data_IF_825058513089
#
_entry.id   IF_825058513089
#
_cell.length_a   1.000
_cell.length_b   1.000
_cell.length_c   1.000
_cell.angle_alpha   90.00
_cell.angle_beta   90.00
_cell.angle_gamma   90.00
#
_symmetry.space_group_name_H-M   'P 1'
#
loop_
_entity.id
_entity.type
_entity.pdbx_description
1 polymer ?
#
# COMPACT_ATOMS: atom_id res chain seq x y z
N UNK A 1 -23.39 4.21 -22.85
CA UNK A 1 -22.39 3.02 -22.19
C UNK A 1 -21.91 2.60 -23.27
N UNK A 2 -22.87 1.71 -23.55
CA UNK A 2 -21.58 0.61 -24.68
C UNK A 2 -20.66 1.34 -25.70
N UNK A 3 -21.51 2.45 -26.26
CA UNK A 3 -20.23 2.88 -27.20
C UNK A 3 -19.31 3.82 -26.79
N UNK A 4 -19.41 4.31 -25.48
CA UNK A 4 -18.32 5.30 -24.87
C UNK A 4 -17.11 4.47 -23.96
N UNK A 5 -17.83 2.78 -23.88
CA UNK A 5 -16.74 1.76 -23.42
C UNK A 5 -16.18 1.50 -24.43
N UNK A 6 -16.27 1.08 -25.49
CA UNK A 6 -15.60 0.33 -26.87
C UNK A 6 -14.97 1.69 -27.26
N UNK A 7 -14.98 3.02 -27.23
CA UNK A 7 -14.31 4.40 -27.75
C UNK A 7 -13.20 4.59 -26.61
N UNK A 8 -13.12 3.88 -25.25
CA UNK A 8 -12.33 4.35 -24.55
C UNK A 8 -11.35 2.91 -24.44
N UNK A 9 -11.77 1.53 -24.87
CA UNK A 9 -11.04 0.55 -25.52
C UNK A 9 -10.29 0.71 -26.48
N UNK A 10 -10.85 1.34 -27.30
CA UNK A 10 -10.14 1.27 -28.55
C UNK A 10 -8.93 2.06 -28.84
N UNK A 11 -9.16 3.38 -27.88
CA UNK A 11 -8.19 4.77 -27.51
C UNK A 11 -7.18 3.68 -27.11
N UNK A 12 -7.67 3.00 -25.44
CA UNK A 12 -6.24 2.09 -24.72
C UNK A 12 -5.70 1.39 -26.42
N UNK A 13 -6.17 0.39 -27.07
CA UNK A 13 -5.45 -0.33 -27.90
C UNK A 13 -4.65 0.60 -28.77
N UNK A 14 -5.35 1.77 -29.38
CA UNK A 14 -4.20 2.78 -30.35
C UNK A 14 -2.74 2.93 -29.80
N UNK A 15 -2.56 2.85 -28.46
CA UNK A 15 -1.28 3.48 -27.56
C UNK A 15 -0.24 2.42 -28.21
N UNK A 16 0.93 2.71 -29.36
CA UNK A 16 1.68 1.59 -29.72
C UNK A 16 2.88 2.23 -28.80
N UNK A 17 2.46 1.91 -27.64
CA UNK A 17 3.86 1.65 -26.48
C UNK A 17 4.42 0.42 -26.44
N UNK A 18 5.93 0.55 -26.80
CA UNK A 18 7.31 -1.07 -27.13
C UNK A 18 6.87 -1.50 -26.11
N UNK A 19 6.21 -3.22 -26.18
CA UNK A 19 6.21 -4.00 -25.25
C UNK A 19 8.21 -4.33 -24.58
N UNK A 20 7.99 -4.78 -23.49
CA UNK A 20 9.09 -6.04 -23.41
C UNK A 20 10.52 -4.71 -23.81
N UNK A 21 10.35 -3.86 -23.40
CA UNK A 21 11.62 -3.12 -24.10
C UNK A 21 13.46 -3.52 -22.84
N UNK A 22 12.59 -4.35 -21.74
CA UNK A 22 14.32 -5.22 -21.09
C UNK A 22 14.81 -5.99 -21.78
N UNK A 23 14.01 -6.66 -23.21
CA UNK A 23 14.86 -7.93 -23.79
C UNK A 23 15.96 -6.94 -24.65
N UNK A 24 15.52 -6.25 -25.15
CA UNK A 24 16.67 -5.50 -25.97
C UNK A 24 18.02 -5.03 -25.58
N UNK A 25 17.85 -4.75 -24.28
CA UNK A 25 18.88 -3.90 -23.61
C UNK A 25 18.90 -3.56 -22.27
N UNK A 26 19.86 -3.94 -21.48
CA UNK A 26 20.03 -3.56 -19.71
C UNK A 26 20.50 -2.44 -19.74
N UNK A 27 19.29 -1.49 -19.61
CA UNK A 27 19.44 -0.13 -19.06
C UNK A 27 18.50 0.50 -17.83
N UNK A 28 18.84 1.53 -17.60
CA UNK A 28 18.34 1.92 -16.39
C UNK A 28 16.85 2.53 -16.53
N UNK A 29 15.96 2.73 -17.62
CA UNK A 29 14.77 3.19 -18.24
C UNK A 29 14.19 2.09 -18.42
N UNK A 30 15.05 0.49 -18.09
CA UNK A 30 14.17 -0.87 -18.69
C UNK A 30 14.37 -1.63 -17.71
N UNK A 31 14.87 -0.73 -16.51
CA UNK A 31 15.07 -1.21 -15.12
C UNK A 31 13.36 -2.27 -14.95
N UNK A 32 12.58 -0.78 -14.83
CA UNK A 32 11.38 -1.05 -14.55
C UNK A 32 10.08 -1.05 -15.73
N UNK A 33 9.50 -2.13 -15.19
CA UNK A 33 7.78 -1.98 -16.12
C UNK A 33 6.77 -1.56 -16.00
N UNK A 34 5.89 -0.38 -15.60
CA UNK A 34 4.72 -0.66 -15.24
C UNK A 34 3.42 -1.20 -15.91
N UNK A 35 2.37 -1.64 -14.64
CA UNK A 35 1.22 -1.97 -15.09
C UNK A 35 0.03 -1.97 -14.58
N UNK A 36 -0.81 -1.78 -15.09
CA UNK A 36 -2.23 -1.60 -14.49
C UNK A 36 -3.03 -3.04 -14.96
N UNK A 37 -4.23 -3.37 -13.60
CA UNK A 37 -4.40 -4.84 -14.36
C UNK A 37 -5.94 -4.76 -13.38
N UNK A 38 -7.00 -6.25 -13.97
CA UNK A 38 -8.61 -6.14 -13.56
C UNK A 38 -7.78 -7.52 -13.34
N UNK A 39 -7.96 -8.32 -11.89
CA UNK A 39 -8.36 -9.85 -11.66
C UNK A 39 -9.42 -9.70 -10.81
N UNK A 40 -9.84 -11.11 -10.93
CA UNK A 40 -10.96 -12.03 -10.26
C UNK A 40 -10.43 -12.71 -9.04
N UNK A 41 -10.61 -12.46 -7.65
CA UNK A 41 -10.54 -13.76 -7.02
C UNK A 41 -11.12 -14.81 -5.78
N UNK A 42 -11.11 -15.75 -6.07
CA UNK A 42 -12.14 -16.48 -5.91
C UNK A 42 -11.58 -17.25 -4.81
N UNK A 43 -12.50 -17.56 -3.97
CA UNK A 43 -12.16 -18.68 -2.32
C UNK A 43 -13.40 -19.22 -2.16
N UNK A 44 -13.52 -20.71 -2.56
CA UNK A 44 -14.43 -21.67 -2.77
C UNK A 44 -15.11 -21.57 -0.81
N UNK A 45 -16.26 -22.27 -0.92
CA UNK A 45 -16.73 -22.43 0.63
C UNK A 45 -15.74 -23.95 1.26
N UNK A 46 -15.43 -23.13 2.53
CA UNK A 46 -15.00 -23.85 3.26
C UNK A 46 -14.65 -23.32 4.89
N UNK A 47 -13.46 -23.65 5.67
CA UNK A 47 -13.26 -23.49 6.47
C UNK A 47 -14.31 -23.90 7.78
N UNK A 48 -14.20 -23.24 9.13
CA UNK A 48 -15.00 -23.12 10.47
C UNK A 48 -15.33 -21.92 10.59
N UNK A 49 -16.76 -21.63 11.10
CA UNK A 49 -17.67 -20.60 11.28
C UNK A 49 -18.26 -20.80 12.48
N UNK A 50 -19.05 -19.98 13.58
CA UNK A 50 -19.79 -20.60 14.62
C UNK A 50 -20.54 -19.18 14.30
N UNK A 51 -21.87 -19.63 14.97
CA UNK A 51 -23.11 -19.01 14.58
C UNK A 51 -23.81 -19.13 15.71
N UNK A 52 -24.31 -18.36 16.75
CA UNK A 52 -25.82 -18.24 17.61
C UNK A 52 -27.03 -18.67 17.11
N UNK A 53 -27.02 -20.06 17.38
CA UNK A 53 -28.38 -20.67 16.84
C UNK A 53 -29.63 -20.59 18.14
N UNK A 54 -30.55 -20.83 18.09
CA UNK A 54 -31.67 -21.41 19.20
C UNK A 54 -31.08 -22.19 20.12
N UNK A 55 -30.14 -23.05 19.84
CA UNK A 55 -29.84 -24.54 20.75
C UNK A 55 -28.68 -24.34 21.07
N UNK A 56 -27.71 -22.95 20.95
CA UNK A 56 -26.80 -22.71 21.63
C UNK A 56 -26.03 -22.26 20.12
N UNK A 57 -24.50 -22.20 20.74
CA UNK A 57 -23.18 -21.81 19.61
C UNK A 57 -23.40 -23.11 18.52
N UNK A 58 -23.71 -23.06 17.31
CA UNK A 58 -23.78 -24.01 16.17
C UNK A 58 -22.55 -23.77 15.08
N UNK A 59 -21.99 -24.60 14.19
CA UNK A 59 -20.84 -24.41 13.71
C UNK A 59 -21.14 -24.50 12.36
N UNK A 60 -20.64 -23.92 11.05
CA UNK A 60 -21.30 -23.50 9.56
C UNK A 60 -19.74 -23.73 8.87
N UNK A 61 -19.48 -23.59 7.27
CA UNK A 61 -18.34 -22.99 6.51
C UNK A 61 -18.85 -21.55 6.26
N UNK A 62 -17.54 -21.23 5.72
CA UNK A 62 -17.51 -19.59 5.18
C UNK A 62 -18.03 -20.07 3.72
N UNK A 63 -19.01 -19.33 3.02
CA UNK A 63 -20.01 -19.28 2.13
C UNK A 63 -18.79 -18.96 0.58
N UNK A 64 -18.81 -19.72 -0.23
CA UNK A 64 -17.70 -19.16 -1.33
C UNK A 64 -17.79 -17.78 -1.41
N UNK A 65 -16.39 -16.99 -2.04
CA UNK A 65 -16.76 -15.46 -2.10
C UNK A 65 -15.40 -15.30 -3.45
N UNK A 66 -16.18 -14.08 -4.23
CA UNK A 66 -15.29 -13.77 -5.20
C UNK A 66 -15.56 -12.23 -4.93
N UNK A 67 -13.97 -11.67 -5.79
CA UNK A 67 -14.24 -10.02 -5.61
C UNK A 67 -13.62 -9.77 -7.02
N UNK A 68 -13.68 -8.86 -7.36
CA UNK A 68 -13.48 -8.15 -8.11
C UNK A 68 -11.67 -7.35 -7.67
N UNK A 69 -10.56 -7.31 -8.91
CA UNK A 69 -9.49 -5.89 -7.80
C UNK A 69 -8.71 -5.63 -9.35
N UNK A 70 -8.24 -4.33 -8.62
CA UNK A 70 -7.55 -3.69 -9.31
C UNK A 70 -6.33 -3.99 -9.09
N UNK A 71 -5.04 -4.18 -9.99
CA UNK A 71 -3.56 -3.81 -9.44
C UNK A 71 -2.53 -2.99 -10.32
N UNK A 72 -2.17 -2.50 -9.56
CA UNK A 72 -0.94 -1.90 -9.91
C UNK A 72 0.42 -2.42 -9.35
N UNK A 73 1.33 -2.46 -10.66
CA UNK A 73 3.01 -2.99 -10.39
C UNK A 73 4.10 -2.49 -11.40
N UNK A 74 4.81 -3.17 -11.26
CA UNK A 74 5.75 -3.30 -12.17
C UNK A 74 6.57 -4.20 -12.12
N UNK A 75 6.86 -4.48 -13.08
CA UNK A 75 8.23 -5.57 -13.46
C UNK A 75 9.16 -4.93 -13.77
N UNK A 76 10.65 -5.83 -12.33
CA UNK A 76 11.94 -5.21 -12.40
C UNK A 76 12.33 -5.92 -12.70
N UNK A 77 13.79 -5.88 -12.51
CA UNK A 77 15.07 -6.62 -12.87
C UNK A 77 15.04 -7.37 -14.10
N UNK A 78 14.84 -6.67 -15.29
CA UNK A 78 14.26 -6.90 -16.66
C UNK A 78 13.81 -8.89 -16.61
N UNK A 79 12.23 -8.34 -16.03
CA UNK A 79 11.77 -9.54 -16.16
C UNK A 79 11.52 -11.00 -15.14
N UNK A 80 12.80 -10.34 -13.94
CA UNK A 80 12.81 -11.40 -12.91
C UNK A 80 12.10 -11.02 -11.46
N UNK A 81 11.53 -9.82 -11.22
CA UNK A 81 10.86 -9.71 -9.98
C UNK A 81 9.68 -8.52 -10.60
N UNK A 82 8.63 -8.75 -9.81
CA UNK A 82 7.62 -8.26 -10.25
C UNK A 82 6.70 -7.61 -8.70
N UNK A 83 6.86 -6.21 -8.60
CA UNK A 83 6.34 -5.78 -7.00
C UNK A 83 4.23 -5.97 -7.51
N UNK A 84 3.85 -6.05 -7.10
CA UNK A 84 2.23 -5.80 -7.66
C UNK A 84 1.48 -5.35 -6.36
N UNK A 85 0.65 -4.43 -6.40
CA UNK A 85 -0.51 -4.64 -5.12
C UNK A 85 -1.90 -4.46 -5.95
N UNK A 86 -2.50 -5.37 -5.29
CA UNK A 86 -4.50 -5.73 -5.34
C UNK A 86 -4.80 -4.83 -4.56
N UNK A 87 -5.95 -3.99 -5.26
CA UNK A 87 -6.86 -3.50 -4.29
C UNK A 87 -8.56 -4.05 -4.51
N UNK A 88 -8.99 -4.41 -3.68
CA UNK A 88 -10.52 -5.22 -3.97
C UNK A 88 -11.13 -3.83 -3.86
N UNK A 89 -12.02 -3.91 -5.43
CA UNK A 89 -13.40 -3.03 -5.22
C UNK A 89 -14.43 -3.55 -4.48
N UNK A 90 -15.18 -1.70 -4.43
CA UNK A 90 -16.18 -2.22 -3.50
C UNK A 90 -17.15 -2.94 -3.93
N UNK A 91 -16.97 -4.18 -4.02
CA UNK A 91 -18.22 -4.95 -4.83
C UNK A 91 -18.63 -5.87 -3.47
N UNK A 92 -18.46 -5.76 -1.79
CA UNK A 92 -18.12 -6.45 -1.31
C UNK A 92 -19.74 -6.62 -0.92
N UNK A 93 -20.25 -8.39 -1.18
CA UNK A 93 -21.40 -8.70 -1.23
C UNK A 93 -21.87 -9.48 0.60
N UNK A 94 -22.55 -8.68 1.47
CA UNK A 94 -23.10 -9.16 2.23
C UNK A 94 -23.98 -10.23 2.69
N UNK A 95 -23.13 -11.58 2.88
CA UNK A 95 -24.20 -12.67 2.87
C UNK A 95 -24.52 -12.90 3.91
N UNK A 96 -26.11 -13.49 4.10
CA UNK A 96 -27.09 -13.99 5.34
C UNK A 96 -26.33 -15.65 5.10
N UNK A 97 -26.23 -15.70 6.37
CA UNK A 97 -25.23 -17.06 6.84
C UNK A 97 -26.22 -17.82 7.72
N UNK A 98 -27.29 -17.22 8.51
CA UNK A 98 -27.91 -17.33 9.66
C UNK A 98 -29.53 -16.45 9.77
N UNK A 99 -30.50 -16.64 9.90
CA UNK A 99 -31.72 -15.74 10.46
C UNK A 99 -30.83 -14.35 11.64
N UNK A 100 -30.91 -13.24 11.19
CA UNK A 100 -30.06 -11.84 11.85
C UNK A 100 -28.49 -12.05 11.67
N UNK A 101 -28.04 -13.01 11.15
CA UNK A 101 -26.25 -13.04 11.08
C UNK A 101 -25.96 -12.84 9.99
N UNK A 102 -25.14 -11.75 9.47
CA UNK A 102 -24.72 -11.73 8.36
C UNK A 102 -22.71 -10.90 8.52
N UNK A 103 -22.35 -11.64 7.28
CA UNK A 103 -20.56 -12.00 7.04
C UNK A 103 -21.15 -11.36 6.12
N UNK A 104 -19.56 -10.02 6.31
CA UNK A 104 -18.79 -9.21 4.98
C UNK A 104 -17.28 -9.34 5.17
N UNK A 105 -16.81 -10.26 4.21
CA UNK A 105 -15.22 -10.29 3.97
C UNK A 105 -14.85 -9.25 2.83
N UNK A 106 -13.97 -9.15 2.94
CA UNK A 106 -12.96 -7.95 2.20
C UNK A 106 -11.54 -8.43 1.94
N UNK A 107 -10.87 -7.80 1.02
CA UNK A 107 -9.09 -7.57 1.16
C UNK A 107 -8.62 -6.52 0.66
N UNK A 108 -8.95 -5.44 1.67
CA UNK A 108 -8.68 -4.13 1.17
C UNK A 108 -6.94 -3.94 0.30
N UNK A 109 -6.48 -4.41 1.00
CA UNK A 109 -4.32 -4.40 0.14
C UNK A 109 -4.03 -5.49 0.29
N UNK A 110 -3.40 -6.18 -1.16
CA UNK A 110 -2.69 -6.81 -0.97
C UNK A 110 -1.22 -6.14 -1.73
N UNK A 111 -0.10 -6.95 -1.53
CA UNK A 111 1.55 -6.33 -1.45
C UNK A 111 2.06 -7.70 -1.70
N UNK A 112 2.32 -7.69 -3.25
CA UNK A 112 2.97 -9.00 -3.37
C UNK A 112 4.45 -8.62 -4.30
N UNK A 113 5.05 -9.67 -4.15
CA UNK A 113 6.43 -9.95 -4.95
C UNK A 113 6.61 -11.13 -5.45
N UNK A 114 6.33 -11.00 -6.80
CA UNK A 114 6.94 -12.43 -7.90
C UNK A 114 7.54 -12.09 -8.23
N UNK A 115 8.52 -13.75 -8.12
CA UNK A 115 9.81 -13.91 -8.44
C UNK A 115 9.48 -15.00 -9.56
N UNK A 116 9.79 -14.72 -10.93
CA UNK A 116 9.52 -15.19 -12.01
C UNK A 116 11.32 -16.17 -12.29
N UNK A 117 11.43 -17.47 -12.16
CA UNK A 117 12.60 -18.67 -12.31
C UNK A 117 13.33 -18.18 -13.58
N UNK A 118 12.07 -18.10 -14.37
CA UNK A 118 12.62 -17.89 -16.21
C UNK A 118 12.10 -16.31 -15.98
N UNK A 119 12.90 -15.59 -16.97
CA UNK A 119 12.30 -14.47 -16.80
C UNK A 119 11.24 -14.12 -17.99
N UNK A 120 10.36 -13.11 -17.23
CA UNK A 120 8.94 -12.90 -18.57
C UNK A 120 9.21 -12.46 -19.62
N UNK A 121 8.76 -13.72 -20.44
CA UNK A 121 9.29 -13.18 -21.81
C UNK A 121 7.54 -13.52 -22.77
N UNK A 122 7.03 -12.59 -23.77
CA UNK A 122 5.64 -12.58 -24.51
C UNK A 122 5.98 -13.97 -25.09
N UNK A 123 4.87 -14.56 -25.38
CA UNK A 123 4.88 -15.76 -26.54
C UNK A 123 4.98 -16.94 -25.28
N UNK A 124 5.51 -16.46 -24.26
CA UNK A 124 5.85 -18.02 -23.73
C UNK A 124 5.00 -17.84 -21.91
N UNK A 125 4.59 -19.04 -21.74
CA UNK A 125 3.85 -19.11 -20.50
C UNK A 125 5.25 -19.20 -19.37
N UNK A 126 5.43 -18.52 -18.28
CA UNK A 126 6.25 -18.35 -17.48
C UNK A 126 6.06 -18.65 -16.04
N UNK A 127 6.00 -19.39 -15.25
CA UNK A 127 5.51 -20.31 -14.02
C UNK A 127 6.68 -19.09 -13.07
N UNK A 128 5.77 -18.79 -11.50
CA UNK A 128 6.08 -17.50 -10.47
C UNK A 128 5.74 -18.22 -9.63
N UNK A 129 6.70 -17.99 -8.51
CA UNK A 129 6.22 -18.14 -6.84
C UNK A 129 6.02 -16.72 -6.43
N UNK A 130 5.58 -16.29 -5.58
CA UNK A 130 5.21 -15.06 -4.94
C UNK A 130 4.74 -15.05 -3.43
N UNK A 131 5.37 -13.86 -2.67
CA UNK A 131 4.74 -14.00 -1.32
C UNK A 131 4.03 -12.44 -1.44
N UNK A 132 2.91 -12.39 -0.54
CA UNK A 132 1.84 -11.45 -0.46
C UNK A 132 1.60 -11.13 0.96
N UNK A 133 1.78 -9.88 1.64
CA UNK A 133 0.85 -9.32 2.75
C UNK A 133 -0.17 -9.13 2.43
N UNK A 134 -1.12 -9.56 3.11
CA UNK A 134 -2.92 -9.77 2.63
C UNK A 134 -3.58 -8.70 4.01
N UNK A 135 -4.27 -7.72 4.03
CA UNK A 135 -4.90 -6.93 4.75
C UNK A 135 -6.06 -8.06 4.45
N UNK A 136 -6.47 -8.41 5.71
CA UNK A 136 -8.00 -8.81 5.48
C UNK A 136 -9.22 -8.19 6.28
N UNK A 137 -10.15 -7.91 6.28
CA UNK A 137 -11.12 -7.38 6.74
C UNK A 137 -12.57 -8.14 6.74
N UNK A 138 -12.64 -8.50 8.29
CA UNK A 138 -13.99 -9.57 8.46
C UNK A 138 -15.47 -8.79 9.33
N UNK A 139 -16.06 -8.09 8.90
CA UNK A 139 -17.64 -7.80 8.92
C UNK A 139 -18.78 -8.93 9.65
N UNK A 140 -18.67 -9.35 11.11
CA UNK A 140 -19.36 -9.88 11.51
C UNK A 140 -21.18 -9.05 11.69
N UNK A 141 -22.13 -9.27 11.63
CA UNK A 141 -23.22 -8.86 11.95
C UNK A 141 -24.23 -9.88 12.36
N UNK A 142 -25.03 -9.05 13.81
CA UNK A 142 -25.89 -10.48 14.53
C UNK A 142 -27.01 -8.98 15.24
N UNK A 143 -28.13 -9.83 14.87
CA UNK A 143 -29.36 -8.69 15.00
C UNK A 143 -28.87 -7.16 15.20
N UNK A 144 -28.43 -6.81 14.05
CA UNK A 144 -28.20 -5.52 13.48
C UNK A 144 -27.04 -4.58 14.13
N UNK A 145 -26.59 -5.58 15.22
CA UNK A 145 -25.31 -5.12 15.61
C UNK A 145 -23.99 -5.53 15.29
N UNK A 146 -22.69 -4.73 14.98
CA UNK A 146 -21.60 -5.48 14.01
C UNK A 146 -20.47 -5.16 14.77
N UNK A 147 -19.72 -6.46 14.48
CA UNK A 147 -18.17 -6.39 14.31
C UNK A 147 -17.17 -6.24 13.14
N UNK A 148 -15.94 -5.52 13.06
CA UNK A 148 -15.34 -5.55 11.87
C UNK A 148 -13.96 -5.69 12.35
N UNK A 149 -13.27 -6.92 12.24
CA UNK A 149 -11.89 -6.76 12.41
C UNK A 149 -11.36 -7.08 11.32
N UNK A 150 -10.22 -6.61 11.10
CA UNK A 150 -8.71 -6.10 10.13
C UNK A 150 -7.73 -6.87 11.06
N UNK A 151 -6.88 -7.47 10.06
CA UNK A 151 -5.55 -7.94 10.36
C UNK A 151 -4.76 -8.72 9.16
N UNK A 152 -3.24 -8.41 9.10
CA UNK A 152 -2.09 -8.37 8.33
C UNK A 152 -1.80 -10.55 8.25
N UNK A 153 -1.52 -10.89 7.39
CA UNK A 153 -1.33 -12.22 6.94
C UNK A 153 -0.20 -12.36 5.51
N UNK A 154 1.15 -13.01 6.30
CA UNK A 154 1.82 -13.54 4.40
C UNK A 154 1.28 -14.53 4.30
N UNK A 155 1.01 -14.82 2.52
CA UNK A 155 0.61 -15.95 2.28
C UNK A 155 1.95 -16.25 1.16
N UNK A 156 2.18 -17.83 0.78
CA UNK A 156 3.13 -18.00 -0.71
C UNK A 156 1.92 -18.37 -1.52
N UNK A 157 2.24 -17.53 -3.01
CA UNK A 157 1.52 -18.16 -4.02
C UNK A 157 1.98 -18.60 -4.80
N UNK A 158 1.64 -19.45 -6.14
CA UNK A 158 2.47 -19.63 -7.32
C UNK A 158 1.35 -19.84 -8.49
N UNK A 159 1.81 -19.49 -9.76
CA UNK A 159 1.31 -19.56 -10.59
C UNK A 159 1.61 -19.00 -11.78
N UNK A 160 0.71 -18.84 -12.80
CA UNK A 160 1.85 -18.67 -14.10
C UNK A 160 1.11 -17.86 -15.19
N UNK A 161 1.98 -16.90 -15.50
CA UNK A 161 1.81 -15.56 -16.52
C UNK A 161 1.84 -15.75 -18.06
N UNK A 162 1.07 -15.36 -18.91
CA UNK A 162 1.22 -15.35 -20.22
C UNK A 162 1.27 -14.05 -20.94
N UNK A 163 2.00 -13.84 -21.33
CA UNK A 163 2.14 -12.35 -21.67
C UNK A 163 2.02 -11.94 -23.72
N UNK A 164 1.19 -11.15 -23.95
CA UNK A 164 1.60 -10.77 -25.81
C UNK A 164 0.85 -9.16 -25.52
N UNK A 165 1.68 -8.73 -26.77
CA UNK A 165 1.53 -7.47 -27.36
C UNK A 165 1.02 -6.30 -26.10
N UNK A 166 1.78 -6.06 -25.09
CA UNK A 166 1.50 -5.26 -23.98
C UNK A 166 0.42 -5.53 -22.76
N UNK A 167 0.13 -7.21 -23.06
CA UNK A 167 -1.01 -7.83 -22.20
C UNK A 167 -0.23 -8.98 -21.60
N UNK A 168 -0.79 -9.05 -20.04
CA UNK A 168 -0.25 -10.23 -19.51
C UNK A 168 -1.27 -10.60 -19.55
N UNK A 169 -1.87 -11.81 -19.08
CA UNK A 169 -2.34 -12.67 -18.28
C UNK A 169 -2.23 -13.72 -16.97
N UNK A 170 -2.60 -13.62 -16.10
CA UNK A 170 -2.14 -14.07 -14.89
C UNK A 170 -2.86 -15.33 -14.33
N UNK A 171 -2.84 -16.63 -13.94
CA UNK A 171 -3.39 -17.40 -13.65
C UNK A 171 -2.73 -17.56 -12.21
N UNK A 172 -2.90 -17.91 -10.77
CA UNK A 172 -2.60 -17.71 -9.23
C UNK A 172 -3.61 -18.45 -8.53
N UNK A 173 -2.67 -19.25 -7.66
CA UNK A 173 -3.05 -20.11 -6.78
C UNK A 173 -2.49 -19.77 -5.29
N UNK A 174 -3.38 -19.21 -4.34
CA UNK A 174 -3.28 -18.84 -2.71
C UNK A 174 -3.74 -19.94 -1.79
N UNK A 175 -2.20 -20.35 -0.96
CA UNK A 175 -2.75 -20.87 -0.05
C UNK A 175 -2.27 -20.66 1.69
N UNK A 176 -3.71 -20.25 2.40
CA UNK A 176 -3.49 -19.90 3.65
C UNK A 176 -2.68 -20.26 4.84
N UNK A 177 -1.76 -20.47 5.10
CA UNK A 177 -0.76 -21.26 6.00
C UNK A 177 -1.74 -20.74 7.42
N UNK A 178 -1.77 -19.71 7.77
CA UNK A 178 -2.68 -19.81 9.11
C UNK A 178 -3.90 -19.37 9.12
N UNK A 179 -5.10 -20.25 8.76
CA UNK A 179 -6.52 -20.29 8.75
C UNK A 179 -6.67 -19.76 9.91
N UNK A 180 -6.21 -20.31 11.12
CA UNK A 180 -7.35 -19.80 12.51
C UNK A 180 -6.83 -18.28 12.52
N UNK A 181 -8.44 -17.68 13.52
CA UNK A 181 -8.45 -16.75 14.20
C UNK A 181 -9.36 -16.67 14.96
N UNK A 182 -8.47 -15.98 16.71
CA UNK A 182 -9.73 -15.76 17.58
C UNK A 182 -10.56 -14.47 16.97
N UNK A 183 -11.98 -14.45 17.78
CA UNK A 183 -13.19 -13.44 16.73
C UNK A 183 -14.09 -13.45 18.13
N UNK A 184 -14.84 -12.69 18.36
CA UNK A 184 -15.93 -12.35 18.90
C UNK A 184 -17.54 -12.03 17.87
N UNK A 185 -18.20 -13.39 18.44
CA UNK A 185 -19.61 -13.58 17.71
C UNK A 185 -20.82 -12.69 18.52
N UNK A 186 -20.18 -12.45 19.61
CA UNK A 186 -21.14 -11.16 20.65
C UNK A 186 -20.03 -10.93 21.26
N UNK A 187 -20.38 -9.68 22.55
CA UNK A 187 -19.74 -9.10 23.29
C UNK A 187 -18.93 -9.65 23.85
N UNK A 188 -19.40 -11.35 24.45
CA UNK A 188 -18.58 -11.75 25.55
C UNK A 188 -18.28 -12.91 24.75
N UNK A 189 -18.54 -13.78 23.79
CA UNK A 189 -18.15 -14.93 23.23
C UNK A 189 -17.42 -14.70 21.88
N UNK A 190 -16.07 -15.21 22.60
CA UNK A 190 -15.01 -15.61 21.79
C UNK A 190 -15.01 -17.23 21.02
N UNK A 191 -14.77 -17.44 19.90
CA UNK A 191 -14.47 -18.65 18.90
C UNK A 191 -13.50 -18.65 18.39
N UNK A 192 -13.01 -19.39 17.48
CA UNK A 192 -12.10 -19.56 16.87
C UNK A 192 -12.53 -20.06 15.42
N UNK A 193 -12.44 -18.93 14.52
CA UNK A 193 -12.47 -19.41 13.31
C UNK A 193 -11.46 -19.64 12.34
N UNK A 194 -11.69 -20.84 11.17
CA UNK A 194 -10.82 -21.54 10.53
C UNK A 194 -11.31 -20.27 8.70
N UNK A 195 -10.32 -20.07 8.43
CA UNK A 195 -10.48 -19.33 7.22
C UNK A 195 -10.58 -20.50 6.31
N UNK A 196 -10.99 -20.70 4.62
CA UNK A 196 -11.47 -21.35 3.89
C UNK A 196 -9.67 -21.40 3.55
N UNK A 197 -9.07 -22.76 3.14
CA UNK A 197 -7.53 -22.67 3.00
C UNK A 197 -6.99 -22.21 1.73
N UNK A 198 -7.73 -22.36 0.29
CA UNK A 198 -7.07 -21.91 -0.77
C UNK A 198 -8.35 -20.54 -1.43
N UNK A 199 -7.13 -20.17 -2.24
CA UNK A 199 -7.36 -18.82 -2.80
C UNK A 199 -7.29 -19.10 -4.51
N UNK A 200 -8.20 -18.95 -5.61
CA UNK A 200 -7.08 -18.97 -7.00
C UNK A 200 -7.67 -17.39 -7.39
N UNK A 201 -6.97 -16.72 -8.06
CA UNK A 201 -6.96 -15.83 -8.89
C UNK A 201 -6.53 -15.60 -10.42
N UNK A 202 -7.50 -14.76 -11.13
CA UNK A 202 -7.47 -15.18 -12.49
C UNK A 202 -6.94 -12.76 -12.89
N UNK A 203 -6.25 -12.97 -13.39
CA UNK A 203 -5.64 -11.13 -14.08
C UNK A 203 -5.17 -11.29 -15.30
N UNK A 204 -5.69 -10.29 -15.71
CA UNK A 204 -5.12 -9.17 -17.06
C UNK A 204 -4.66 -7.64 -16.69
N UNK A 205 -3.44 -7.87 -16.94
CA UNK A 205 -2.57 -6.42 -16.87
C UNK A 205 -1.99 -5.88 -18.36
N UNK A 206 -2.08 -4.42 -18.22
CA UNK A 206 -1.54 -3.89 -19.69
C UNK A 206 -0.23 -3.20 -18.89
N UNK A 207 0.79 -3.23 -19.48
CA UNK A 207 2.21 -2.67 -19.57
C UNK A 207 2.10 -1.93 -20.00
N UNK A 208 2.49 -0.51 -19.43
CA UNK A 208 3.15 0.68 -20.21
C UNK A 208 4.68 1.11 -20.32
N UNK A 209 5.22 1.90 -20.43
CA UNK A 209 6.30 2.94 -19.75
C UNK A 209 6.45 4.04 -20.08
N UNK A 210 6.74 5.06 -18.84
CA UNK A 210 6.92 6.59 -19.34
C UNK A 210 7.96 7.07 -19.14
N UNK A 211 9.41 5.91 -19.07
CA UNK A 211 11.11 6.49 -18.56
C UNK A 211 11.53 6.00 -20.05
N UNK A 212 11.01 5.57 -20.71
CA UNK A 212 12.52 5.33 -22.59
C UNK A 212 12.27 6.54 -23.17
N UNK A 213 11.43 7.70 -22.92
CA UNK A 213 11.51 9.28 -23.96
C UNK A 213 13.06 9.80 -23.41
N UNK A 214 13.75 9.51 -22.40
CA UNK A 214 14.79 10.35 -21.41
C UNK A 214 15.94 8.64 -22.33
N UNK A 215 16.00 7.87 -22.70
CA UNK A 215 17.23 6.92 -22.57
C UNK A 215 17.95 7.58 -23.98
N UNK A 216 17.31 8.19 -25.22
CA UNK A 216 18.18 8.59 -26.16
C UNK A 216 19.30 9.94 -25.33
N UNK A 217 18.68 10.62 -24.91
CA UNK A 217 19.92 11.51 -24.21
C UNK A 217 20.78 11.30 -23.35
N UNK A 218 20.41 10.47 -22.50
CA UNK A 218 22.11 9.41 -21.74
C UNK A 218 22.30 8.51 -22.40
N UNK A 219 22.66 7.90 -23.84
CA UNK A 219 22.91 7.35 -24.63
C UNK A 219 23.97 8.05 -25.39
N UNK A 220 23.79 9.69 -25.88
CA UNK A 220 24.20 10.16 -26.47
C UNK A 220 25.22 11.14 -25.17
N UNK A 221 24.90 10.86 -24.15
CA UNK A 221 25.80 11.83 -23.22
C UNK A 221 25.15 13.42 -23.03
N UNK A 222 23.77 14.14 -23.94
CA UNK A 222 23.24 15.33 -23.61
C UNK A 222 22.85 15.01 -22.29
N UNK A 223 22.24 14.57 -21.74
CA UNK A 223 21.88 14.29 -20.38
C UNK A 223 22.62 14.59 -19.18
N UNK A 224 23.75 13.98 -19.33
CA UNK A 224 24.69 14.28 -18.36
C UNK A 224 25.62 15.76 -19.07
N UNK A 225 25.99 16.35 -19.81
CA UNK A 225 26.39 17.50 -19.93
C UNK A 225 25.54 18.46 -19.37
N UNK A 226 24.22 18.45 -19.03
CA UNK A 226 22.78 19.09 -18.96
C UNK A 226 22.80 19.17 -17.60
N UNK A 227 23.04 17.51 -17.07
CA UNK A 227 23.57 17.61 -15.36
C UNK A 227 24.35 18.46 -15.06
N UNK A 228 25.64 18.40 -15.05
CA UNK A 228 27.30 19.14 -15.33
C UNK A 228 26.77 20.52 -15.26
N UNK A 229 26.07 21.13 -15.87
CA UNK A 229 25.65 22.31 -16.10
C UNK A 229 24.87 23.04 -15.26
N UNK A 230 23.51 22.07 -15.20
CA UNK A 230 22.74 22.57 -14.12
C UNK A 230 23.63 22.11 -12.80
N UNK A 231 23.99 21.30 -12.54
CA UNK A 231 24.89 21.33 -11.00
C UNK A 231 26.00 22.30 -10.78
N UNK A 232 26.91 22.66 -11.50
CA UNK A 232 27.77 23.43 -11.28
C UNK A 232 27.13 25.00 -11.40
N UNK A 233 26.14 25.48 -11.64
CA UNK A 233 25.38 26.29 -11.70
C UNK A 233 24.33 26.70 -9.72
N UNK A 234 24.10 25.30 -9.46
CA UNK A 234 23.74 25.09 -8.21
C UNK A 234 21.86 24.74 -8.55
N UNK A 235 21.69 24.78 -9.54
CA UNK A 235 20.33 24.73 -10.33
C UNK A 235 19.68 23.12 -9.76
N UNK A 236 20.49 22.47 -9.52
CA UNK A 236 19.47 20.88 -9.06
C UNK A 236 19.04 21.09 -7.21
N UNK A 237 19.81 21.63 -6.46
CA UNK A 237 19.23 22.00 -5.69
C UNK A 237 17.38 22.41 -5.80
N UNK A 238 17.10 21.47 -5.04
CA UNK A 238 15.32 21.83 -5.39
C UNK A 238 14.44 21.80 -4.15
N UNK A 239 13.44 22.69 -4.30
CA UNK A 239 12.50 23.04 -3.21
C UNK A 239 11.78 21.16 -3.98
N UNK A 240 10.97 20.60 -2.76
CA UNK A 240 10.54 19.24 -2.98
C UNK A 240 9.25 19.01 -2.46
N UNK A 241 7.80 19.23 -3.10
CA UNK A 241 6.47 18.81 -2.55
C UNK A 241 6.03 17.61 -2.67
N UNK A 242 5.77 16.30 -1.88
CA UNK A 242 4.91 15.01 -1.79
C UNK A 242 3.44 15.25 -1.58
N UNK A 243 3.14 14.51 -1.89
CA UNK A 243 1.59 13.80 -2.06
C UNK A 243 1.66 12.49 -2.14
N UNK A 244 1.42 11.41 -1.37
CA UNK A 244 1.05 9.99 -1.05
C UNK A 244 0.10 9.42 -0.42
N UNK A 245 -0.34 8.55 -0.36
CA UNK A 245 -1.26 8.15 0.52
C UNK A 245 -0.45 7.20 0.98
N UNK A 246 -0.42 6.91 2.77
CA UNK A 246 0.10 6.15 3.44
C UNK A 246 -0.80 5.47 4.78
N UNK A 247 -0.07 4.49 5.26
CA UNK A 247 -0.47 3.82 5.99
C UNK A 247 0.09 3.65 7.71
N UNK A 248 -0.67 3.81 8.60
CA UNK A 248 -0.03 3.67 9.75
C UNK A 248 -0.46 2.45 10.71
N UNK A 249 0.71 1.64 10.37
CA UNK A 249 0.58 0.19 11.26
C UNK A 249 1.04 -0.04 12.51
N UNK A 250 0.18 -0.32 13.27
CA UNK A 250 -0.06 -0.49 14.50
C UNK A 250 0.97 -1.97 15.44
N UNK A 251 2.39 -1.39 15.26
CA UNK A 251 3.15 -2.81 16.18
C UNK A 251 2.91 -3.13 17.48
N UNK A 252 2.52 -2.56 18.27
CA UNK A 252 2.05 -2.52 19.46
C UNK A 252 0.28 -2.04 20.27
N UNK A 253 -0.16 -2.72 20.68
CA UNK A 253 -1.64 -3.20 21.26
C UNK A 253 -1.59 -1.98 22.63
N UNK A 254 -2.58 -0.74 22.87
CA UNK A 254 -3.39 -1.17 23.86
C UNK A 254 -4.07 -2.04 24.16
N UNK A 255 -3.66 -2.79 25.31
CA UNK A 255 -4.06 -3.83 26.17
C UNK A 255 -5.56 -3.52 27.22
N UNK A 256 -6.51 -4.55 26.33
CA UNK A 256 -7.93 -4.05 27.27
C UNK A 256 -8.14 -5.07 28.34
N UNK A 257 -7.67 -4.88 29.40
CA UNK A 257 -7.95 -5.60 30.54
C UNK A 257 -9.67 -5.20 31.03
N UNK A 258 -10.37 -4.30 30.58
CA UNK A 258 -11.67 -4.33 30.72
C UNK A 258 -12.88 -5.32 30.10
N UNK A 259 -13.31 -5.96 30.87
CA UNK A 259 -14.85 -6.90 30.16
C UNK A 259 -15.52 -6.03 29.05
N UNK A 260 -15.62 -4.76 29.32
CA UNK A 260 -16.62 -3.99 28.38
C UNK A 260 -15.56 -4.07 27.23
N UNK A 261 -14.62 -3.91 27.20
CA UNK A 261 -13.21 -3.71 25.99
C UNK A 261 -12.97 -4.83 25.33
N UNK A 262 -13.02 -6.08 25.82
CA UNK A 262 -12.43 -7.55 25.53
C UNK A 262 -12.95 -7.60 24.21
N UNK A 263 -13.81 -7.58 24.03
CA UNK A 263 -14.29 -7.73 22.49
C UNK A 263 -13.91 -7.11 21.61
N UNK A 264 -13.34 -5.41 21.83
CA UNK A 264 -13.00 -4.58 20.72
C UNK A 264 -12.01 -5.51 20.05
N UNK A 265 -12.01 -5.00 18.73
CA UNK A 265 -11.41 -5.39 17.41
C UNK A 265 -9.96 -4.29 17.72
N UNK A 266 -8.56 -4.89 17.81
CA UNK A 266 -7.07 -3.84 18.08
C UNK A 266 -7.37 -2.98 16.78
N UNK A 267 -6.46 -1.75 16.70
CA UNK A 267 -6.40 -0.72 16.39
C UNK A 267 -5.11 -1.52 15.41
N UNK A 268 -5.08 -1.77 14.06
CA UNK A 268 -4.08 -2.65 13.21
C UNK A 268 -3.69 -1.53 12.13
N UNK A 269 -4.08 -1.02 11.31
CA UNK A 269 -3.98 -0.08 10.61
C UNK A 269 -4.91 0.90 10.52
N UNK A 270 -4.19 2.13 9.85
CA UNK A 270 -4.98 3.67 9.34
C UNK A 270 -4.42 4.23 8.41
N UNK A 271 -5.23 4.57 7.48
CA UNK A 271 -4.87 5.14 6.11
C UNK A 271 -4.68 6.63 6.55
N UNK A 272 -4.48 7.32 5.56
CA UNK A 272 -4.19 8.60 6.04
C UNK A 272 -3.37 9.57 4.63
N UNK A 273 -3.74 10.73 4.13
CA UNK A 273 -2.66 11.44 3.46
C UNK A 273 -1.69 12.14 3.72
N UNK A 274 -0.20 11.56 3.44
CA UNK A 274 0.77 12.43 3.68
C UNK A 274 1.16 12.95 2.85
N UNK A 275 1.40 14.45 3.26
CA UNK A 275 1.66 15.68 2.73
C UNK A 275 3.48 15.81 2.91
N UNK A 276 4.27 16.40 2.36
CA UNK A 276 5.55 16.59 2.03
C UNK A 276 5.84 17.56 1.89
N UNK A 277 6.61 18.86 2.14
CA UNK A 277 7.47 19.98 2.35
C UNK A 277 9.17 19.80 2.67
N UNK A 278 9.90 19.74 1.23
CA UNK A 278 11.19 19.97 1.39
C UNK A 278 12.18 20.32 0.68
N UNK A 279 13.38 20.25 0.58
CA UNK A 279 14.80 20.75 -0.25
C UNK A 279 15.45 19.64 0.16
N UNK A 280 15.90 19.52 -1.53
CA UNK A 280 16.82 18.60 -1.86
C UNK A 280 17.88 19.34 -2.10
N UNK A 281 19.25 18.63 -1.38
CA UNK A 281 20.79 19.33 -1.66
C UNK A 281 21.10 18.28 -2.45
N UNK A 282 21.29 18.43 -3.46
CA UNK A 282 21.33 17.19 -5.05
C UNK A 282 22.56 16.98 -4.83
N UNK A 283 23.80 17.88 -4.68
CA UNK A 283 25.49 17.73 -4.65
C UNK A 283 25.63 16.70 -3.69
N UNK A 284 25.06 17.39 -2.31
CA UNK A 284 25.15 15.83 -1.52
C UNK A 284 24.24 14.56 -0.91
N UNK A 285 23.29 14.33 -2.08
CA UNK A 285 22.10 13.66 -1.73
C UNK A 285 21.52 13.51 -0.45
N UNK A 286 21.27 14.69 -0.02
CA UNK A 286 20.71 14.73 1.15
C UNK A 286 19.36 15.50 0.74
N UNK A 287 18.49 15.17 1.75
CA UNK A 287 17.23 15.86 1.39
C UNK A 287 16.59 16.36 2.83
N UNK A 288 16.04 17.37 3.45
CA UNK A 288 15.49 18.10 4.29
C UNK A 288 14.39 18.25 4.43
N UNK A 289 12.75 17.80 5.30
CA UNK A 289 11.64 18.17 5.14
C UNK A 289 10.77 18.59 6.45
N UNK A 290 9.66 18.71 5.74
CA UNK A 290 9.07 18.74 6.79
C UNK A 290 7.36 17.65 6.25
N UNK A 291 7.16 16.36 7.30
CA UNK A 291 5.55 16.10 6.49
C UNK A 291 4.77 16.17 7.64
N UNK A 292 3.50 16.25 7.08
CA UNK A 292 2.40 16.41 7.96
C UNK A 292 1.37 15.21 7.65
N UNK A 293 0.60 14.49 8.45
CA UNK A 293 -0.12 13.41 8.46
C UNK A 293 -1.06 13.18 9.47
N UNK A 294 -2.57 13.19 8.88
CA UNK A 294 -3.72 12.63 10.03
C UNK A 294 -4.24 11.64 9.83
N UNK A 295 -4.64 10.59 10.56
CA UNK A 295 -5.58 9.71 10.72
C UNK A 295 -6.39 9.76 11.88
N UNK A 296 -7.54 8.52 11.22
CA UNK A 296 -8.85 8.68 12.31
C UNK A 296 -8.58 6.65 12.06
N UNK A 297 -8.07 6.09 13.38
CA UNK A 297 -8.47 4.49 13.56
C UNK A 297 -9.75 4.54 14.31
N UNK A 298 -10.36 3.48 13.73
CA UNK A 298 -11.69 3.03 14.51
C UNK A 298 -11.87 1.61 14.67
N UNK A 299 -12.41 1.12 15.75
CA UNK A 299 -12.58 -0.22 16.11
C UNK A 299 -13.83 -0.40 16.72
N UNK A 300 -14.68 -1.18 16.54
CA UNK A 300 -15.90 -1.53 16.81
C UNK A 300 -16.40 -2.86 16.90
N UNK A 301 -17.33 -3.26 18.27
CA UNK A 301 -17.88 -4.15 18.34
C UNK A 301 -19.48 -4.15 19.32
N UNK A 302 -20.26 -4.69 18.23
CA UNK A 302 -21.43 -4.95 19.01
C UNK A 302 -22.06 -3.05 19.71
N UNK A 303 -22.27 -2.66 19.08
CA UNK A 303 -22.71 -1.38 19.42
C UNK A 303 -21.56 -0.59 20.48
N UNK A 304 -20.87 -0.73 20.78
CA UNK A 304 -19.29 -0.27 21.06
C UNK A 304 -18.29 0.14 20.13
N UNK A 305 -17.75 1.64 20.51
CA UNK A 305 -16.39 1.77 19.30
C UNK A 305 -15.75 2.82 20.08
N UNK A 306 -14.21 2.47 19.80
CA UNK A 306 -13.42 3.33 19.91
C UNK A 306 -12.57 4.06 19.49
N UNK A 307 -12.31 5.24 19.22
CA UNK A 307 -11.90 5.83 18.02
C UNK A 307 -10.60 6.38 18.41
N UNK A 308 -9.53 6.59 17.54
CA UNK A 308 -7.90 6.53 17.83
C UNK A 308 -8.13 7.83 17.03
N UNK A 309 -7.48 8.68 16.97
CA UNK A 309 -7.01 10.15 16.31
C UNK A 309 -5.63 10.44 16.28
N UNK A 310 -4.77 10.80 15.38
CA UNK A 310 -3.73 11.44 15.21
C UNK A 310 -3.30 12.20 14.56
N UNK A 311 -2.98 13.65 14.72
CA UNK A 311 -2.08 14.55 14.07
C UNK A 311 -0.38 14.72 14.42
N UNK A 312 0.02 14.50 13.25
CA UNK A 312 1.72 14.68 13.22
C UNK A 312 2.31 15.81 12.11
N UNK A 313 3.06 16.34 13.02
CA UNK A 313 3.96 17.05 11.83
C UNK A 313 5.54 16.54 12.18
N UNK A 314 6.19 16.05 11.72
CA UNK A 314 7.47 15.17 11.46
C UNK A 314 8.96 15.88 10.79
N UNK A 315 9.89 16.48 11.47
CA UNK A 315 10.97 17.02 10.57
C UNK A 315 11.73 16.03 10.16
N UNK A 316 11.89 15.24 8.85
CA UNK A 316 12.37 14.10 8.26
C UNK A 316 13.98 14.45 7.75
N UNK A 317 14.60 13.84 7.89
CA UNK A 317 16.37 14.31 7.02
C UNK A 317 16.60 13.42 6.85
N UNK A 318 17.19 12.66 5.46
CA UNK A 318 17.78 11.58 4.85
C UNK A 318 18.78 11.90 3.79
N UNK A 319 20.00 10.37 3.44
CA UNK A 319 21.04 10.24 2.81
C UNK A 319 20.49 9.27 1.70
N UNK A 320 20.11 9.71 0.65
CA UNK A 320 20.46 8.76 -0.55
C UNK A 320 21.92 8.09 -0.44
N UNK A 321 21.68 6.93 -0.49
CA UNK A 321 23.07 5.70 -0.45
C UNK A 321 23.91 5.04 -1.48
N UNK A 322 23.00 5.20 -2.56
CA UNK A 322 23.74 4.43 -4.05
C UNK A 322 22.20 4.99 -5.00
N UNK A 323 23.16 4.50 -5.98
CA UNK A 323 22.34 4.84 -7.35
C UNK A 323 22.50 3.19 -7.85
N UNK A 324 21.22 2.14 -8.13
CA UNK A 324 21.08 1.32 -8.33
C UNK A 324 20.76 1.54 -10.24
N UNK A 325 20.89 1.83 -11.21
CA UNK A 325 20.07 1.72 -12.13
C UNK A 325 18.50 2.34 -12.06
N UNK A 326 18.87 3.77 -11.41
CA UNK A 326 17.41 4.62 -10.98
C UNK A 326 16.89 4.14 -10.15
N UNK A 327 16.88 3.27 -8.91
CA UNK A 327 16.50 2.71 -7.65
C UNK A 327 17.68 2.98 -6.63
N UNK A 328 17.43 4.10 -6.29
CA UNK A 328 17.99 5.10 -5.08
C UNK A 328 17.57 5.19 -3.60
N UNK A 329 17.97 4.07 -3.47
CA UNK A 329 17.63 3.99 -1.88
C UNK A 329 18.15 4.68 -0.71
N UNK A 330 17.67 5.76 0.26
CA UNK A 330 17.93 5.78 1.58
C UNK A 330 17.96 5.66 2.70
N UNK A 331 18.15 6.13 3.33
CA UNK A 331 18.15 5.94 5.08
C UNK A 331 18.27 7.97 5.60
N UNK A 332 17.60 7.82 7.05
CA UNK A 332 17.57 9.02 7.96
C UNK A 332 16.76 8.62 8.93
N UNK A 333 16.83 10.46 9.71
CA UNK A 333 16.01 10.24 11.15
C UNK A 333 14.41 11.45 10.64
N UNK A 334 13.62 10.90 11.25
CA UNK A 334 12.73 11.57 11.57
C UNK A 334 12.36 12.35 13.46
N UNK A 335 11.88 13.31 13.35
CA UNK A 335 11.48 13.63 14.35
C UNK A 335 10.36 14.49 14.54
N UNK A 336 9.16 13.33 15.00
CA UNK A 336 7.75 13.88 14.82
C UNK A 336 7.22 15.03 16.23
N UNK A 337 6.56 15.71 16.05
CA UNK A 337 5.41 16.37 17.27
C UNK A 337 4.29 15.57 16.71
N UNK A 338 3.31 14.55 17.86
CA UNK A 338 2.61 14.19 17.30
C UNK A 338 1.40 14.24 18.82
N UNK A 339 0.19 14.89 18.17
CA UNK A 339 -1.22 14.84 18.63
C UNK A 339 -2.23 13.61 18.94
N UNK A 340 -2.77 13.02 19.81
CA UNK A 340 -3.10 12.19 19.88
C UNK A 340 -4.83 12.44 20.86
N UNK A 341 -5.49 11.75 20.29
CA UNK A 341 -6.91 11.87 21.17
C UNK A 341 -7.81 10.55 21.38
N UNK A 342 -7.73 9.47 22.15
CA UNK A 342 -8.30 8.16 22.36
C UNK A 342 -10.14 8.31 23.31
N UNK A 343 -10.94 7.81 22.31
CA UNK A 343 -12.86 8.18 23.09
C UNK A 343 -13.05 6.77 22.75
N UNK A 344 -13.78 6.47 23.51
CA UNK A 344 -14.93 5.10 23.62
C UNK A 344 -16.63 6.36 23.61
N UNK A 345 -17.19 5.03 22.39
CA UNK A 345 -18.43 5.38 21.94
C UNK A 345 -19.66 4.16 22.56
N UNK A 346 -20.61 4.86 22.69
CA UNK A 346 -21.93 3.70 22.61
C UNK A 346 -23.03 3.98 21.99
N UNK A 347 -23.07 3.46 20.58
CA UNK A 347 -23.95 3.53 19.31
C UNK A 347 -22.90 5.06 19.04
N UNK A 348 -24.00 6.28 18.86
CA UNK A 348 -23.71 7.78 18.84
C UNK A 348 -23.16 8.49 19.98
N UNK A 349 -23.26 8.23 21.30
CA UNK A 349 -22.79 8.63 22.14
C UNK A 349 -21.74 7.96 22.99
N UNK A 350 -21.10 9.72 23.00
CA UNK A 350 -19.18 9.32 23.56
C UNK A 350 -19.65 9.23 25.69
N UNK A 351 -18.97 7.60 25.60
CA UNK A 351 -19.16 7.65 26.57
C UNK A 351 -17.73 8.04 28.04
N UNK A 352 -17.48 8.17 29.13
CA UNK A 352 -16.34 8.98 29.24
C UNK A 352 -15.31 10.26 28.73
N UNK A 353 -14.34 10.85 29.48
CA UNK A 353 -13.57 11.77 28.66
C UNK A 353 -12.90 11.06 27.56
N UNK A 354 -12.56 12.34 26.84
CA UNK A 354 -11.56 12.02 25.43
C UNK A 354 -10.30 12.47 26.19
N UNK A 355 -9.51 11.45 26.24
CA UNK A 355 -8.00 11.41 26.81
C UNK A 355 -6.71 11.79 25.74
N UNK A 356 -6.15 12.92 25.54
CA UNK A 356 -5.08 13.47 25.12
C UNK A 356 -3.96 12.87 25.40
N UNK A 357 -2.97 13.10 24.35
CA UNK A 357 -1.71 12.75 24.06
C UNK A 357 -1.05 13.95 23.19
N UNK A 358 0.20 14.70 24.41
CA UNK A 358 0.94 15.31 22.93
C UNK A 358 2.60 14.26 23.36
N UNK A 359 3.23 14.96 22.25
CA UNK A 359 4.75 14.67 22.58
C UNK A 359 5.67 14.35 21.30
N UNK A 360 6.84 14.55 21.52
CA UNK A 360 8.02 14.61 20.42
C UNK A 360 8.08 13.09 20.21
N UNK A 361 8.47 12.35 19.11
CA UNK A 361 9.01 11.17 18.88
C UNK A 361 9.55 11.02 17.96
N UNK A 362 10.64 10.16 18.20
CA UNK A 362 12.22 10.29 17.56
C UNK A 362 12.00 8.67 16.59
N UNK A 363 12.49 8.95 15.34
CA UNK A 363 11.57 7.91 14.41
C UNK A 363 12.74 7.89 13.23
N UNK A 364 12.94 6.45 12.84
CA UNK A 364 13.92 6.38 11.65
C UNK A 364 13.07 6.39 10.25
N UNK A 365 13.69 6.64 9.55
CA UNK A 365 13.03 7.00 7.96
C UNK A 365 14.16 5.95 6.91
N UNK A 366 13.42 5.47 6.33
CA UNK A 366 14.17 4.66 5.17
C UNK A 366 13.25 4.05 3.97
N UNK A 367 13.90 4.00 3.17
CA UNK A 367 12.86 3.98 1.80
C UNK A 367 13.65 3.96 0.02
N UNK A 368 12.96 4.33 -0.63
CA UNK A 368 13.85 4.65 -2.03
C UNK A 368 12.75 5.81 -2.85
N UNK A 369 13.48 6.03 -3.77
CA UNK A 369 13.16 6.72 -4.98
C UNK A 369 13.69 5.90 -6.32
N UNK A 370 12.27 6.06 -7.14
CA UNK A 370 13.02 5.63 -8.73
C UNK A 370 12.77 7.15 -9.65
N UNK A 371 14.49 7.16 -10.32
CA UNK A 371 15.12 8.05 -10.88
C UNK A 371 15.38 7.41 -11.91
N UNK A 372 14.40 7.73 -13.01
CA UNK A 372 15.26 7.15 -14.07
C UNK A 372 16.25 8.29 -15.05
N UNK A 373 16.39 9.68 -14.60
CA UNK A 373 17.37 10.44 -14.89
C UNK A 373 17.55 11.45 -13.89
N UNK A 374 18.60 11.63 -13.48
CA UNK A 374 19.29 12.74 -12.27
C UNK A 374 18.19 13.93 -12.36
N UNK A 375 18.20 14.12 -13.72
CA UNK A 375 17.21 15.73 -14.29
C UNK A 375 15.62 15.44 -13.62
N UNK A 376 15.37 14.30 -13.10
CA UNK A 376 13.53 14.19 -13.21
C UNK A 376 13.16 15.27 -12.21
N UNK A 377 11.88 15.69 -12.79
CA UNK A 377 11.30 16.96 -11.97
C UNK A 377 10.39 16.11 -11.42
N UNK A 378 10.14 15.04 -11.26
CA UNK A 378 9.31 14.64 -9.86
C UNK A 378 9.43 13.08 -10.06
N UNK A 379 9.55 12.25 -9.30
CA UNK A 379 9.69 11.02 -8.57
C UNK A 379 8.38 10.38 -8.06
N UNK A 380 8.55 9.11 -8.36
CA UNK A 380 7.83 7.76 -7.51
C UNK A 380 8.65 7.50 -5.89
N UNK A 381 8.17 7.62 -4.74
CA UNK A 381 9.18 7.34 -3.77
C UNK A 381 8.10 6.69 -2.64
N UNK A 382 9.27 5.52 -2.13
CA UNK A 382 8.50 4.99 -1.07
C UNK A 382 9.10 5.14 0.33
N UNK A 383 8.25 5.21 1.31
CA UNK A 383 8.69 5.73 2.40
C UNK A 383 8.36 4.91 3.48
N UNK A 384 9.56 4.28 4.56
CA UNK A 384 8.72 3.78 5.88
C UNK A 384 9.14 4.70 6.87
N UNK A 385 8.26 4.67 7.60
CA UNK A 385 8.94 5.22 9.11
C UNK A 385 8.59 4.71 10.39
N UNK A 386 9.60 4.17 11.25
CA UNK A 386 9.21 3.50 12.68
C UNK A 386 9.55 4.25 13.52
N UNK A 387 8.75 4.28 14.67
CA UNK A 387 8.52 4.91 15.62
C UNK A 387 8.19 4.06 17.15
N UNK A 388 9.72 4.06 17.62
CA UNK A 388 9.51 2.69 18.79
C UNK A 388 9.21 3.31 19.86
N UNK A 389 8.78 2.73 20.63
CA UNK A 389 8.18 2.97 22.06
C UNK A 389 6.89 3.98 22.46
N UNK A 390 6.66 4.47 21.55
CA UNK A 390 5.52 5.57 21.73
C UNK A 390 4.52 4.94 22.72
N UNK A 391 4.14 6.30 23.45
CA UNK A 391 2.91 5.70 24.66
C UNK A 391 2.15 6.70 24.25
N UNK A 392 0.96 6.33 24.56
CA UNK A 392 -0.41 7.58 24.32
C UNK A 392 -1.19 7.12 25.99
N UNK A 393 -1.82 8.36 26.23
CA UNK A 393 -2.65 8.09 27.63
C UNK A 393 -4.06 7.25 27.07
N UNK A 394 -4.11 6.15 28.39
CA UNK A 394 -5.34 5.70 27.76
C UNK A 394 -6.92 5.70 28.57
N UNK A 395 -7.91 5.69 27.30
CA UNK A 395 -9.53 6.01 28.14
C UNK A 395 -9.51 5.03 29.62
N UNK A 396 -8.51 3.39 29.56
CA UNK A 396 -9.02 2.79 30.38
C UNK A 396 -8.09 3.41 31.68
N UNK A 397 -7.65 4.30 31.89
CA UNK A 397 -6.46 4.80 32.68
C UNK A 397 -4.82 4.53 31.99
N UNK A 398 -3.70 5.32 32.34
CA UNK A 398 -2.90 4.77 32.45
C UNK A 398 -1.76 5.07 30.90
N UNK A 399 -0.79 4.60 30.85
CA UNK A 399 -0.40 4.55 29.35
C UNK A 399 -0.58 3.13 28.21
N UNK A 400 -0.55 3.64 27.26
CA UNK A 400 -0.78 2.03 26.04
C UNK A 400 0.71 2.42 25.36
N UNK A 401 1.23 1.77 24.78
CA UNK A 401 2.42 1.12 24.20
C UNK A 401 1.31 0.71 22.35
N UNK A 402 1.62 2.47 21.96
CA UNK A 402 1.54 2.06 20.14
C UNK A 402 2.60 2.50 19.16
N UNK A 403 3.26 2.08 19.26
CA UNK A 403 4.73 2.22 18.58
C UNK A 403 3.91 1.59 17.25
N UNK A 404 4.60 2.49 16.14
CA UNK A 404 4.16 2.84 14.38
C UNK A 404 5.28 2.28 13.75
N UNK A 405 4.57 1.54 12.42
CA UNK A 405 5.20 1.50 11.27
C UNK A 405 4.26 1.92 10.21
N UNK A 406 4.82 3.18 9.88
CA UNK A 406 3.99 4.01 8.83
C UNK A 406 4.61 3.73 7.39
N UNK A 407 3.93 3.15 6.54
CA UNK A 407 4.32 2.99 5.25
C UNK A 407 3.43 3.91 4.04
N UNK A 408 4.41 4.51 3.63
CA UNK A 408 4.02 5.35 2.06
C UNK A 408 4.24 4.32 1.08
N UNK A 409 3.42 3.95 0.25
CA UNK A 409 3.51 2.84 -0.94
C UNK A 409 3.82 3.59 -2.09
N UNK A 410 3.78 4.62 -2.43
CA UNK A 410 3.31 5.37 -3.46
C UNK A 410 3.43 7.33 -2.89
N UNK A 411 4.46 7.62 -3.20
CA UNK A 411 4.07 9.57 -2.91
C UNK A 411 4.49 9.67 -4.04
N UNK A 412 4.36 10.38 -4.38
CA UNK A 412 4.32 11.54 -6.05
C UNK A 412 5.38 12.86 -5.53
N UNK A 413 6.85 13.05 -5.49
CA UNK A 413 7.25 14.23 -5.39
C UNK A 413 7.91 14.65 -6.45
N UNK A 414 7.49 16.32 -6.68
CA UNK A 414 7.43 17.46 -7.26
C UNK A 414 8.97 18.15 -6.89
N UNK A 415 9.48 18.26 -8.33
CA UNK A 415 10.50 19.32 -7.66
C UNK A 415 10.52 20.92 -8.79
N UNK A 416 9.10 21.63 -8.38
CA UNK A 416 9.13 22.98 -9.15
C UNK A 416 9.91 24.17 -9.46
N UNK A 417 11.22 23.99 -8.23
CA UNK A 417 12.20 24.40 -9.24
C UNK A 417 12.91 23.85 -10.50
N UNK A 418 13.60 22.82 -9.82
CA UNK A 418 14.29 21.99 -10.85
C UNK A 418 13.45 21.70 -12.46
N UNK A 419 12.58 21.71 -12.16
CA UNK A 419 11.22 21.72 -13.59
C UNK A 419 11.45 22.80 -14.36
N UNK A 420 11.15 24.07 -13.75
CA UNK A 420 11.44 25.49 -14.27
C UNK A 420 13.24 25.67 -15.09
N UNK A 421 13.87 25.44 -14.24
CA UNK A 421 15.69 24.98 -14.59
C UNK A 421 15.95 24.13 -15.67
N UNK A 422 15.32 22.66 -15.79
CA UNK A 422 15.63 22.05 -16.13
C UNK A 422 14.61 22.30 -17.77
N UNK A 423 13.81 22.90 -17.59
CA UNK A 423 13.09 23.71 -19.19
C UNK A 423 13.69 24.52 -19.68
N UNK A 424 14.35 25.36 -18.97
CA UNK A 424 14.55 26.69 -19.22
C UNK A 424 16.11 26.44 -20.34
N UNK A 425 16.53 25.77 -19.58
CA UNK A 425 17.89 25.57 -20.01
C UNK A 425 17.79 24.18 -21.68
N UNK A 426 16.96 23.53 -22.14
CA UNK A 426 16.30 22.12 -22.68
C UNK A 426 15.87 23.34 -23.55
N UNK A 427 14.99 24.66 -23.88
CA UNK A 427 15.09 25.71 -24.56
C UNK A 427 16.14 26.35 -25.02
N UNK A 428 16.78 26.87 -24.14
CA UNK A 428 17.93 27.21 -25.12
C UNK A 428 18.86 27.00 -25.96
N UNK A 429 19.01 25.42 -25.38
CA UNK A 429 19.68 24.24 -26.37
C UNK A 429 19.63 24.08 -27.53
N UNK A 430 17.96 24.31 -27.81
CA UNK A 430 17.54 24.07 -28.94
C UNK A 430 17.27 25.22 -30.18
N UNK A 431 17.07 26.81 -29.89
CA UNK A 431 17.26 27.59 -30.18
C UNK A 431 19.12 28.20 -30.73
N UNK A 432 20.30 27.58 -29.97
CA UNK A 432 21.33 27.88 -30.37
C UNK A 432 21.82 26.78 -31.51
#
# INVERSE_FOLDING_TARGET
MKTTLLFALAWLCSLSMKAQVYLKEQTQHRFAQTHVGLHYRYQPEGGKLFLQGPDGLESGTFPAFGTPQISIGGLHFWGHLNFVMHFDLPVSRTQEIAPNTKIQRQQFADLGAHFYPWRMEFGKLRPFIEGTYVGHNLTYEQNGQDRTDGWLTFYPEAGLSFGSRNWQATLKATYILSSEKEFYIDSRTPVSLELPPWQLSLGLSHYFDTTLREEPGLKDGSTYALEETLQSAGKLNSLSVGIGGSAGIFLRRPAFEDFVRQSLPEHKTALNLDLGLGYLFHRYGVHMGVAYRDYDSRVGSFGYQQILRRRSVALEGYKFLLDYNGFVPFLGLSLSYDRWAMGDFEGNIQVGEVVRTEGIQPGLIFGWDILPSPLETWVLRTNLRYYPKLEINSVAGGKARVDQLEFNFIQMVFYPQRMYHVGKTKRHARNL
#
